data_IF_137720506211
#
_entry.id   IF_137720506211
#
_cell.length_a   1.000
_cell.length_b   1.000
_cell.length_c   1.000
_cell.angle_alpha   90.00
_cell.angle_beta   90.00
_cell.angle_gamma   90.00
#
_symmetry.space_group_name_H-M   'P 1'
#
loop_
_entity.id
_entity.type
_entity.pdbx_description
1 polymer ?
#
# COMPACT_ATOMS: atom_id res chain seq x y z
N UNK A 1 -7.54 53.82 -39.27
CA UNK A 1 -7.19 52.54 -39.60
C UNK A 1 -8.00 51.25 -39.18
N UNK A 2 -8.48 50.27 -39.67
CA UNK A 2 -9.48 49.25 -39.21
C UNK A 2 -8.96 48.32 -38.14
N UNK A 3 -7.92 48.18 -38.06
CA UNK A 3 -7.02 46.90 -37.50
C UNK A 3 -5.58 47.40 -36.42
N UNK A 4 -6.24 48.13 -35.55
CA UNK A 4 -5.28 47.82 -34.70
C UNK A 4 -4.62 46.74 -33.61
N UNK A 5 -3.67 46.39 -33.12
CA UNK A 5 -3.24 45.37 -32.26
C UNK A 5 -3.45 43.98 -33.18
N UNK A 6 -2.94 43.89 -34.13
CA UNK A 6 -2.62 42.04 -34.76
C UNK A 6 -1.52 41.70 -33.92
N UNK A 7 -1.33 40.00 -33.29
CA UNK A 7 -0.76 39.79 -32.69
C UNK A 7 -0.97 38.02 -33.30
N UNK A 8 -0.16 37.54 -33.16
CA UNK A 8 -0.78 36.11 -33.69
C UNK A 8 0.42 34.88 -33.58
N UNK A 9 0.38 33.83 -32.65
CA UNK A 9 1.26 32.71 -32.63
C UNK A 9 0.95 31.93 -33.27
N UNK A 10 -0.06 32.02 -34.11
CA UNK A 10 -0.47 30.77 -35.45
C UNK A 10 -0.73 31.76 -36.36
N UNK A 11 -0.76 31.08 -37.74
CA UNK A 11 -0.59 29.50 -38.17
C UNK A 11 0.97 29.34 -37.61
N UNK A 12 1.02 27.55 -38.21
CA UNK A 12 2.72 27.30 -38.11
C UNK A 12 3.24 27.64 -39.27
N UNK A 13 4.46 27.62 -39.10
CA UNK A 13 5.40 27.32 -40.30
C UNK A 13 4.73 26.10 -41.51
N UNK A 14 5.14 25.16 -41.18
CA UNK A 14 4.22 24.29 -42.02
C UNK A 14 2.96 24.19 -42.55
N UNK A 15 2.01 25.26 -42.00
CA UNK A 15 0.78 25.19 -42.49
C UNK A 15 0.85 26.13 -43.38
N UNK A 16 1.67 27.22 -43.03
CA UNK A 16 1.95 27.95 -44.34
C UNK A 16 2.59 28.11 -45.24
N UNK A 17 3.87 27.01 -45.36
CA UNK A 17 4.31 26.24 -46.43
C UNK A 17 3.34 25.54 -47.51
N UNK A 18 2.62 24.47 -47.06
CA UNK A 18 1.47 23.84 -47.13
C UNK A 18 0.33 24.77 -48.28
N UNK A 19 0.59 26.20 -48.24
CA UNK A 19 -0.25 27.11 -48.84
C UNK A 19 0.67 27.67 -50.01
N UNK A 20 1.58 27.67 -49.88
CA UNK A 20 2.40 28.22 -50.73
C UNK A 20 3.42 27.35 -51.81
N UNK A 21 3.69 26.02 -51.29
CA UNK A 21 4.16 25.18 -51.97
C UNK A 21 2.98 23.40 -51.67
N UNK A 22 2.81 23.05 -53.02
CA UNK A 22 1.81 22.46 -52.85
C UNK A 22 2.22 21.17 -53.43
N UNK A 23 2.75 20.16 -52.42
CA UNK A 23 3.60 19.42 -52.74
C UNK A 23 2.79 18.18 -52.58
N UNK A 24 1.86 17.82 -51.82
CA UNK A 24 0.77 16.74 -51.88
C UNK A 24 -0.02 16.29 -52.46
N UNK A 25 -0.76 15.52 -53.09
CA UNK A 25 -2.24 15.19 -53.64
C UNK A 25 -3.56 15.77 -53.10
N UNK A 26 -3.78 15.96 -51.75
CA UNK A 26 -4.68 16.50 -51.86
C UNK A 26 -4.28 17.95 -51.13
N UNK A 27 -3.57 18.82 -51.03
CA UNK A 27 -3.58 20.27 -51.35
C UNK A 27 -3.56 20.72 -52.81
N UNK A 28 -2.84 19.57 -53.85
CA UNK A 28 -2.99 19.73 -55.51
C UNK A 28 -4.81 19.99 -56.08
N UNK A 29 -5.22 18.92 -55.24
CA UNK A 29 -6.50 18.77 -55.15
C UNK A 29 -7.45 19.79 -54.70
N UNK A 30 -7.06 20.52 -53.10
CA UNK A 30 -7.91 20.61 -52.29
C UNK A 30 -7.20 22.61 -52.52
N UNK A 31 -7.72 23.50 -53.68
CA UNK A 31 -7.07 24.30 -53.32
C UNK A 31 -7.74 25.40 -52.27
N UNK A 32 -8.64 25.45 -51.52
CA UNK A 32 -8.78 26.23 -50.09
C UNK A 32 -8.54 25.35 -49.15
N UNK A 33 -8.98 24.19 -48.77
CA UNK A 33 -8.50 23.48 -47.38
C UNK A 33 -7.63 22.70 -48.30
N UNK A 34 -6.08 23.09 -47.72
CA UNK A 34 -5.35 22.35 -48.53
C UNK A 34 -4.06 22.02 -47.35
N UNK A 35 -4.52 21.68 -45.90
CA UNK A 35 -3.94 20.75 -44.79
C UNK A 35 -4.73 19.77 -44.57
N UNK A 36 -4.46 19.25 -43.92
CA UNK A 36 -4.76 17.37 -43.95
C UNK A 36 -6.17 17.41 -43.22
N UNK A 37 -6.45 15.84 -43.42
CA UNK A 37 -7.96 15.78 -43.21
C UNK A 37 -8.54 15.66 -41.71
N UNK A 38 -7.53 15.94 -40.59
CA UNK A 38 -8.12 16.18 -39.21
C UNK A 38 -8.25 17.33 -39.18
N UNK A 39 -7.43 18.24 -40.01
CA UNK A 39 -7.92 20.08 -39.71
C UNK A 39 -9.43 20.25 -39.61
N UNK A 40 -9.46 21.11 -38.17
CA UNK A 40 -10.90 21.59 -38.03
C UNK A 40 -10.85 22.70 -38.44
N UNK A 41 -11.82 22.88 -39.30
CA UNK A 41 -12.82 24.45 -39.81
C UNK A 41 -12.04 25.10 -39.33
N UNK A 42 -12.45 25.31 -37.82
CA UNK A 42 -11.75 26.69 -36.34
C UNK A 42 -10.09 26.86 -36.67
N UNK A 43 -9.57 25.99 -37.39
CA UNK A 43 -8.10 26.15 -37.38
C UNK A 43 -7.92 26.73 -38.81
N UNK A 44 -8.70 26.72 -39.82
CA UNK A 44 -8.67 26.84 -41.55
C UNK A 44 -9.25 28.53 -41.28
N UNK A 45 -10.28 28.63 -40.48
CA UNK A 45 -10.69 29.93 -40.16
C UNK A 45 -9.77 30.84 -39.38
N UNK A 46 -8.93 30.44 -38.46
CA UNK A 46 -7.90 31.22 -37.93
C UNK A 46 -6.37 31.33 -38.78
N UNK A 47 -6.56 30.18 -39.78
CA UNK A 47 -5.22 30.53 -40.64
C UNK A 47 -5.98 31.60 -42.05
N UNK A 48 -6.83 31.39 -42.11
CA UNK A 48 -7.32 32.51 -43.18
C UNK A 48 -7.36 33.76 -43.02
N UNK A 49 -8.17 34.40 -41.98
CA UNK A 49 -7.76 35.38 -40.85
C UNK A 49 -6.28 35.85 -40.98
N UNK A 50 -5.45 34.97 -40.70
CA UNK A 50 -4.01 35.20 -40.60
C UNK A 50 -3.30 35.53 -42.01
N UNK A 51 -4.08 34.56 -42.79
CA UNK A 51 -3.33 35.10 -44.70
C UNK A 51 -3.81 36.30 -45.01
N UNK A 52 -5.12 36.94 -44.51
CA UNK A 52 -6.19 38.01 -45.39
C UNK A 52 -5.14 39.25 -44.27
N UNK A 53 -4.24 39.20 -43.25
CA UNK A 53 -3.77 40.81 -43.11
C UNK A 53 -4.77 40.63 -41.53
N UNK A 54 -5.81 39.81 -41.59
CA UNK A 54 -6.44 40.18 -40.27
C UNK A 54 -6.39 39.13 -38.99
N UNK A 55 -5.07 38.81 -38.68
CA UNK A 55 -4.37 38.22 -37.60
C UNK A 55 -5.38 38.39 -36.27
N UNK A 56 -5.98 37.79 -35.04
CA UNK A 56 -6.44 38.32 -34.56
C UNK A 56 -6.15 37.13 -33.42
N UNK A 57 -5.73 37.25 -32.16
CA UNK A 57 -5.82 36.19 -30.53
C UNK A 57 -6.75 36.10 -30.45
N UNK A 58 -8.31 36.11 -30.74
CA UNK A 58 -9.26 36.06 -30.76
C UNK A 58 -9.30 34.31 -31.80
N UNK A 59 -9.36 34.46 -32.70
CA UNK A 59 -8.89 33.24 -33.24
C UNK A 59 -8.35 32.11 -33.08
N UNK A 60 -7.57 32.07 -32.58
CA UNK A 60 -6.67 30.85 -32.22
C UNK A 60 -7.35 30.44 -30.66
N UNK A 61 -7.76 31.72 -29.68
CA UNK A 61 -8.54 31.30 -28.64
C UNK A 61 -9.83 30.63 -28.68
N UNK A 62 -10.76 30.53 -30.27
CA UNK A 62 -11.92 30.04 -30.50
C UNK A 62 -11.33 28.51 -30.81
N UNK A 63 -10.59 28.20 -31.12
CA UNK A 63 -9.68 27.40 -31.85
C UNK A 63 -9.35 26.39 -30.45
N UNK A 64 -9.11 26.84 -29.37
CA UNK A 64 -8.27 26.41 -28.13
C UNK A 64 -9.87 26.26 -27.33
N UNK A 65 -10.92 26.93 -26.81
CA UNK A 65 -12.20 26.65 -26.25
C UNK A 65 -12.83 25.75 -26.99
N UNK A 66 -12.98 25.43 -28.49
CA UNK A 66 -13.54 24.71 -29.15
C UNK A 66 -13.11 23.30 -28.88
N UNK A 67 -11.85 22.89 -28.83
CA UNK A 67 -11.54 22.04 -28.18
C UNK A 67 -11.33 21.41 -26.70
N UNK A 68 -11.30 22.23 -25.63
CA UNK A 68 -11.75 21.76 -24.54
C UNK A 68 -13.55 21.66 -24.43
N UNK A 69 -14.15 22.31 -25.52
CA UNK A 69 -15.76 21.88 -24.70
C UNK A 69 -15.99 20.87 -25.80
N UNK A 70 -15.21 19.99 -26.97
CA UNK A 70 -15.30 19.10 -27.16
C UNK A 70 -15.10 17.67 -26.19
N UNK A 71 -14.07 18.14 -25.72
CA UNK A 71 -13.45 17.14 -24.37
C UNK A 71 -13.87 17.01 -23.57
N UNK A 72 -14.85 17.98 -22.87
CA UNK A 72 -15.89 18.27 -22.24
C UNK A 72 -17.22 17.50 -22.24
N UNK A 73 -17.49 17.80 -23.62
CA UNK A 73 -18.36 16.60 -24.26
C UNK A 73 -18.32 15.54 -24.29
N UNK A 74 -17.60 14.71 -24.25
CA UNK A 74 -16.82 13.37 -24.42
C UNK A 74 -16.94 12.85 -23.18
N UNK A 75 -16.20 13.62 -22.21
CA UNK A 75 -16.05 13.42 -20.72
C UNK A 75 -17.35 12.87 -20.20
N UNK A 76 -18.31 13.88 -20.36
CA UNK A 76 -19.92 14.29 -19.94
C UNK A 76 -20.59 12.67 -20.49
N UNK A 77 -20.13 12.67 -21.89
CA UNK A 77 -20.85 11.65 -22.58
C UNK A 77 -20.71 10.29 -21.99
N UNK A 78 -19.18 9.86 -21.92
CA UNK A 78 -18.81 9.22 -20.85
C UNK A 78 -19.65 8.72 -19.04
N UNK A 79 -19.52 9.66 -18.45
CA UNK A 79 -19.99 9.74 -17.45
C UNK A 79 -21.53 9.08 -17.25
N UNK A 80 -22.30 9.53 -18.57
CA UNK A 80 -23.45 9.47 -18.89
C UNK A 80 -24.04 8.24 -19.61
N UNK A 81 -22.82 7.06 -19.94
CA UNK A 81 -23.27 6.05 -20.87
C UNK A 81 -23.88 4.90 -19.90
N UNK A 82 -23.67 4.67 -18.63
CA UNK A 82 -24.14 3.98 -17.47
C UNK A 82 -25.52 4.22 -17.26
N UNK A 83 -25.44 5.53 -16.64
CA UNK A 83 -26.71 6.12 -15.73
C UNK A 83 -26.69 7.26 -15.75
N UNK A 84 -27.70 7.86 -16.19
CA UNK A 84 -28.37 9.22 -16.32
C UNK A 84 -28.53 10.18 -15.34
N UNK A 85 -28.15 11.33 -14.95
CA UNK A 85 -27.80 12.34 -14.04
C UNK A 85 -29.27 11.87 -13.43
N UNK A 86 -30.35 11.97 -13.79
CA UNK A 86 -31.68 12.00 -12.87
C UNK A 86 -31.66 10.37 -13.17
N UNK A 87 -31.30 8.97 -12.94
CA UNK A 87 -31.49 8.37 -12.55
C UNK A 87 -30.37 7.86 -11.58
N UNK A 88 -29.15 8.97 -11.19
CA UNK A 88 -28.89 8.76 -9.87
C UNK A 88 -29.61 9.40 -8.82
N UNK A 89 -29.73 10.60 -9.22
CA UNK A 89 -31.27 11.35 -8.49
C UNK A 89 -32.37 10.10 -7.55
N UNK A 90 -32.10 9.94 -8.54
CA UNK A 90 -33.35 8.53 -8.28
C UNK A 90 -32.90 7.76 -7.29
N UNK A 91 -31.91 7.02 -7.61
CA UNK A 91 -31.36 6.04 -6.41
C UNK A 91 -30.82 6.72 -5.27
N UNK A 92 -30.06 7.90 -5.46
CA UNK A 92 -30.29 9.08 -3.84
C UNK A 92 -30.84 9.18 -3.40
N UNK A 93 -32.41 9.43 -3.66
CA UNK A 93 -33.75 9.68 -3.01
C UNK A 93 -33.84 8.54 -2.72
N UNK A 94 -33.98 6.74 -2.90
CA UNK A 94 -34.42 5.81 -2.31
C UNK A 94 -33.68 5.68 -1.79
N UNK A 95 -31.90 5.53 -1.76
CA UNK A 95 -31.08 4.89 -0.82
C UNK A 95 -31.61 6.16 0.82
N UNK A 96 -31.61 7.60 0.40
CA UNK A 96 -32.18 8.28 1.78
C UNK A 96 -33.60 8.09 2.32
N UNK A 97 -34.41 7.70 1.49
CA UNK A 97 -35.24 7.05 2.12
C UNK A 97 -35.64 5.71 2.90
N UNK A 98 -34.99 4.88 2.52
CA UNK A 98 -33.97 3.54 3.29
C UNK A 98 -33.36 4.03 4.62
N UNK A 99 -32.57 5.03 4.60
CA UNK A 99 -31.83 5.17 5.67
C UNK A 99 -32.64 5.85 6.41
N UNK A 100 -33.41 6.70 6.29
CA UNK A 100 -34.53 7.49 7.08
C UNK A 100 -35.57 6.71 7.46
N UNK A 101 -35.80 5.39 6.85
CA UNK A 101 -36.46 4.06 7.75
C UNK A 101 -35.99 3.55 8.53
N UNK A 102 -34.86 3.02 8.67
CA UNK A 102 -34.26 2.47 9.19
C UNK A 102 -33.67 3.55 10.72
N UNK A 103 -33.43 5.00 10.39
CA UNK A 103 -33.71 5.32 11.57
C UNK A 103 -34.47 5.17 12.14
N UNK A 104 -35.97 5.58 12.12
CA UNK A 104 -37.06 5.66 12.80
C UNK A 104 -37.05 4.51 13.43
N UNK A 105 -36.45 3.20 12.87
CA UNK A 105 -36.60 1.70 13.16
C UNK A 105 -35.95 2.08 14.32
N UNK A 106 -34.54 2.14 14.37
CA UNK A 106 -33.55 2.93 15.24
C UNK A 106 -34.09 3.09 17.09
N UNK A 107 -35.23 4.18 16.32
CA UNK A 107 -35.28 5.37 17.52
C UNK A 107 -36.47 4.78 17.75
N UNK A 108 -37.41 3.94 17.24
CA UNK A 108 -38.27 3.04 18.07
C UNK A 108 -38.29 1.68 19.01
N UNK A 109 -36.54 1.65 18.55
CA UNK A 109 -36.31 0.76 19.32
C UNK A 109 -35.80 1.50 20.96
N UNK A 110 -36.34 1.66 22.03
CA UNK A 110 -35.86 2.09 22.99
C UNK A 110 -34.90 2.00 23.49
N UNK A 111 -33.72 2.12 22.96
CA UNK A 111 -32.16 1.99 22.87
C UNK A 111 -31.89 3.29 23.85
N UNK A 112 -31.39 2.55 25.01
CA UNK A 112 -31.18 3.48 25.98
C UNK A 112 -29.95 4.69 25.04
N UNK A 113 -29.95 5.67 25.24
CA UNK A 113 -28.97 6.56 24.59
C UNK A 113 -27.12 6.82 24.63
N UNK A 114 -27.11 6.06 25.88
CA UNK A 114 -25.37 5.51 25.98
C UNK A 114 -25.91 4.05 25.39
N UNK A 115 -26.12 3.71 24.27
CA UNK A 115 -26.06 2.25 23.65
C UNK A 115 -25.03 2.16 22.68
N UNK A 116 -24.74 3.66 22.11
CA UNK A 116 -23.15 3.82 20.93
C UNK A 116 -22.33 4.01 22.46
N UNK A 117 -22.41 4.69 23.31
CA UNK A 117 -21.29 5.03 24.16
C UNK A 117 -20.69 3.58 24.92
N UNK A 118 -21.85 2.58 24.77
CA UNK A 118 -21.38 1.62 25.46
C UNK A 118 -21.02 0.27 24.70
N UNK A 119 -21.09 0.51 23.29
CA UNK A 119 -20.56 -0.29 22.12
C UNK A 119 -19.38 0.27 22.08
N UNK A 120 -18.97 1.54 22.04
CA UNK A 120 -17.73 2.24 21.46
C UNK A 120 -17.05 1.54 22.85
N UNK A 121 -17.57 1.83 24.41
CA UNK A 121 -16.72 1.20 25.43
C UNK A 121 -16.27 -0.35 25.09
N UNK A 122 -17.21 -0.87 24.78
CA UNK A 122 -17.39 -2.66 24.84
C UNK A 122 -15.96 -2.90 23.25
N UNK A 123 -16.09 -2.23 22.64
CA UNK A 123 -15.79 -2.29 21.27
C UNK A 123 -13.86 -2.11 21.82
N UNK A 124 -13.66 -0.80 22.88
CA UNK A 124 -12.15 -0.99 23.47
C UNK A 124 -11.86 -1.89 24.02
N UNK A 125 -12.64 -2.27 25.28
CA UNK A 125 -11.96 -3.21 26.10
C UNK A 125 -11.97 -4.65 25.21
N UNK A 126 -12.69 -4.74 24.17
CA UNK A 126 -11.95 -5.96 23.66
C UNK A 126 -11.31 -5.98 22.48
N UNK A 127 -10.60 -4.92 22.37
CA UNK A 127 -9.38 -4.55 21.55
C UNK A 127 -7.81 -4.64 22.82
N UNK A 128 -8.44 -4.38 24.08
CA UNK A 128 -7.58 -3.76 24.93
C UNK A 128 -7.03 -5.61 25.41
N UNK A 129 -8.28 -6.12 25.79
CA UNK A 129 -8.26 -7.99 26.30
C UNK A 129 -7.32 -8.47 24.90
N UNK A 130 -7.92 -8.35 23.59
CA UNK A 130 -7.03 -8.84 22.66
C UNK A 130 -5.47 -8.66 22.53
N UNK A 131 -5.00 -7.33 22.65
CA UNK A 131 -3.71 -6.75 23.09
C UNK A 131 -3.02 -7.47 23.82
N UNK A 132 -3.70 -7.23 25.27
CA UNK A 132 -3.28 -8.46 26.07
C UNK A 132 -2.98 -9.55 26.14
N UNK A 133 -4.11 -10.48 25.57
CA UNK A 133 -3.96 -11.86 25.38
C UNK A 133 -2.65 -12.30 24.67
N UNK A 134 -2.54 -11.59 23.47
CA UNK A 134 -1.34 -12.09 22.69
C UNK A 134 -0.03 -11.51 23.38
N UNK A 135 0.28 -10.46 24.00
CA UNK A 135 1.38 -10.28 24.75
C UNK A 135 1.38 -11.76 25.61
N UNK A 136 0.03 -11.80 26.54
CA UNK A 136 0.88 -12.99 27.34
C UNK A 136 1.03 -14.03 26.56
N UNK A 137 0.04 -14.52 25.00
CA UNK A 137 0.61 -15.65 24.95
C UNK A 137 2.24 -15.76 24.18
N UNK A 138 2.68 -14.50 23.86
CA UNK A 138 3.88 -14.30 23.30
C UNK A 138 5.22 -14.57 24.93
N UNK A 139 4.81 -14.36 25.76
CA UNK A 139 5.84 -14.31 26.89
C UNK A 139 5.43 -15.93 26.95
N UNK A 140 4.24 -16.47 27.42
CA UNK A 140 4.20 -17.72 27.48
C UNK A 140 4.73 -18.55 26.80
N UNK A 141 4.81 -18.72 25.21
CA UNK A 141 5.50 -19.41 24.50
C UNK A 141 7.08 -19.32 24.30
N UNK A 142 7.41 -18.10 24.80
CA UNK A 142 8.86 -17.94 24.86
C UNK A 142 9.88 -18.52 26.59
N UNK A 143 8.71 -18.70 27.20
CA UNK A 143 9.04 -18.86 28.99
C UNK A 143 8.87 -20.93 28.78
N UNK A 144 7.78 -21.60 27.57
CA UNK A 144 7.98 -22.82 27.29
C UNK A 144 8.87 -23.50 26.53
N UNK A 145 9.59 -22.37 25.32
CA UNK A 145 10.66 -22.57 25.07
C UNK A 145 11.79 -22.70 25.18
N UNK A 146 12.22 -21.91 26.46
CA UNK A 146 13.20 -21.72 27.46
C UNK A 146 12.95 -23.30 28.44
N UNK A 147 11.70 -22.90 28.99
CA UNK A 147 11.68 -24.17 30.12
C UNK A 147 12.34 -26.17 29.01
N UNK A 148 11.93 -26.35 27.49
CA UNK A 148 12.21 -27.47 27.40
C UNK A 148 13.28 -27.62 26.78
N UNK A 149 14.33 -26.49 26.28
CA UNK A 149 15.54 -26.14 25.85
C UNK A 149 16.24 -26.57 27.59
N UNK A 150 15.96 -26.22 28.62
CA UNK A 150 16.76 -26.38 29.82
C UNK A 150 16.30 -27.98 29.98
N UNK A 151 15.03 -28.78 30.20
CA UNK A 151 14.79 -30.23 30.09
C UNK A 151 16.04 -31.09 28.93
N UNK A 152 15.80 -30.43 27.33
CA UNK A 152 16.80 -31.12 26.89
C UNK A 152 18.24 -31.08 27.08
N UNK A 153 18.50 -30.11 27.41
CA UNK A 153 20.05 -29.73 28.15
C UNK A 153 20.23 -30.67 29.47
N UNK A 154 19.69 -30.92 30.20
CA UNK A 154 19.29 -31.49 31.88
C UNK A 154 19.26 -32.91 31.05
N UNK A 155 18.53 -33.52 30.54
CA UNK A 155 18.47 -34.79 29.78
C UNK A 155 19.99 -34.96 29.34
N UNK A 156 20.95 -34.24 28.80
CA UNK A 156 22.63 -34.13 28.01
C UNK A 156 23.05 -34.46 28.79
N UNK A 157 23.06 -34.02 29.84
CA UNK A 157 23.41 -34.73 31.74
C UNK A 157 23.63 -35.74 31.52
N UNK A 158 22.26 -36.20 31.93
CA UNK A 158 22.07 -37.92 32.18
C UNK A 158 22.66 -38.85 31.23
N UNK A 159 22.14 -38.88 29.63
CA UNK A 159 21.99 -39.23 28.68
C UNK A 159 23.73 -39.81 27.76
N UNK A 160 24.73 -38.69 28.35
CA UNK A 160 26.11 -38.82 28.10
C UNK A 160 26.27 -40.38 27.72
N UNK A 161 25.97 -40.98 26.92
CA UNK A 161 26.98 -42.62 26.63
C UNK A 161 28.49 -42.46 27.22
N UNK A 162 28.95 -42.52 28.86
CA UNK A 162 30.36 -42.68 29.05
C UNK A 162 30.51 -43.13 28.22
N UNK A 163 30.70 -44.06 27.34
CA UNK A 163 31.04 -45.10 26.59
C UNK A 163 31.92 -44.30 25.32
N UNK A 164 30.95 -43.19 24.69
CA UNK A 164 31.57 -42.37 23.63
C UNK A 164 32.10 -41.35 24.05
N UNK A 165 31.98 -40.88 25.23
CA UNK A 165 33.03 -39.92 25.35
C UNK A 165 34.35 -40.13 26.30
N UNK A 166 34.41 -41.36 26.63
CA UNK A 166 35.48 -42.54 27.19
C UNK A 166 35.94 -43.09 25.55
N UNK A 167 35.38 -43.03 24.54
CA UNK A 167 35.87 -43.53 23.44
C UNK A 167 36.71 -42.54 22.68
N UNK A 168 35.99 -41.12 22.69
CA UNK A 168 37.11 -39.81 21.94
C UNK A 168 37.73 -39.59 22.96
N UNK A 169 38.07 -39.65 24.57
CA UNK A 169 38.94 -39.48 25.32
C UNK A 169 40.29 -40.60 24.53
N UNK A 170 40.10 -41.41 24.40
CA UNK A 170 40.76 -42.83 24.19
C UNK A 170 41.51 -42.59 23.03
N UNK A 171 41.00 -42.32 21.73
CA UNK A 171 41.37 -41.79 20.91
C UNK A 171 42.52 -40.81 20.19
N UNK A 172 42.24 -39.67 21.61
CA UNK A 172 42.63 -38.05 21.92
C UNK A 172 43.91 -38.62 22.20
N UNK A 173 43.99 -39.28 22.96
CA UNK A 173 45.41 -40.06 24.17
C UNK A 173 45.79 -40.79 22.79
N UNK A 174 45.44 -41.89 22.19
CA UNK A 174 46.25 -42.37 21.05
C UNK A 174 47.20 -41.89 19.84
N UNK A 175 46.46 -40.89 19.70
CA UNK A 175 46.84 -39.62 18.65
C UNK A 175 48.08 -38.80 19.36
N UNK A 176 48.20 -38.09 20.23
CA UNK A 176 48.51 -36.82 20.78
C UNK A 176 49.35 -37.22 21.86
N UNK A 177 49.40 -38.73 22.55
CA UNK A 177 50.53 -39.00 23.57
C UNK A 177 49.82 -38.83 24.89
N UNK A 178 50.46 -39.29 26.08
CA UNK A 178 49.93 -38.54 27.26
C UNK A 178 49.06 -37.63 27.62
N UNK A 179 47.89 -37.66 27.97
CA UNK A 179 47.41 -36.61 28.59
C UNK A 179 47.83 -35.91 29.94
N UNK A 180 47.54 -34.18 29.89
CA UNK A 180 47.76 -34.05 31.52
C UNK A 180 46.70 -34.07 32.38
N UNK A 181 45.52 -34.32 31.68
CA UNK A 181 44.11 -33.95 32.37
C UNK A 181 43.36 -35.71 32.20
N UNK A 182 42.68 -36.16 33.40
CA UNK A 182 41.89 -37.10 33.26
C UNK A 182 40.95 -37.70 32.75
N UNK A 183 39.96 -38.35 32.44
CA UNK A 183 39.18 -38.88 31.62
C UNK A 183 37.53 -37.78 32.63
N UNK A 184 38.23 -38.29 34.48
CA UNK A 184 37.37 -37.54 35.33
C UNK A 184 37.36 -36.24 35.23
N UNK A 185 38.45 -35.93 35.03
CA UNK A 185 38.47 -34.20 34.70
C UNK A 185 37.18 -33.57 33.50
N UNK A 186 37.47 -34.48 32.62
CA UNK A 186 36.69 -34.75 30.90
C UNK A 186 34.73 -34.23 31.55
N UNK A 187 35.04 -35.54 32.00
CA UNK A 187 33.43 -35.66 32.63
C UNK A 187 32.65 -34.34 33.63
N UNK A 188 33.66 -34.24 34.56
CA UNK A 188 33.37 -32.90 35.46
C UNK A 188 33.13 -31.49 34.20
N UNK A 189 34.62 -31.54 33.55
CA UNK A 189 34.69 -29.85 32.69
C UNK A 189 32.90 -29.95 32.11
N UNK A 190 32.58 -31.28 31.51
CA UNK A 190 31.43 -31.59 30.64
C UNK A 190 29.97 -31.01 31.49
N UNK A 191 29.80 -32.00 32.77
CA UNK A 191 28.68 -31.27 33.69
C UNK A 191 28.79 -29.62 33.67
N UNK A 192 30.06 -29.77 34.11
CA UNK A 192 30.16 -27.79 34.74
C UNK A 192 29.64 -27.03 33.60
N UNK A 193 29.95 -27.53 32.17
CA UNK A 193 29.43 -26.77 30.56
C UNK A 193 28.23 -26.65 30.78
N UNK A 194 27.06 -27.81 30.83
CA UNK A 194 26.22 -28.16 30.83
C UNK A 194 25.06 -27.69 31.76
N UNK A 195 25.61 -27.27 33.31
CA UNK A 195 25.24 -26.87 34.12
C UNK A 195 25.54 -24.86 34.08
N UNK A 196 26.01 -24.50 33.29
CA UNK A 196 26.46 -23.32 33.17
C UNK A 196 25.61 -22.38 32.02
N UNK A 197 24.99 -23.40 30.93
CA UNK A 197 24.83 -23.51 29.91
C UNK A 197 23.17 -23.50 30.27
N UNK A 198 22.61 -24.38 31.47
CA UNK A 198 21.22 -23.99 31.58
C UNK A 198 21.53 -22.88 32.36
N UNK A 199 22.07 -22.34 33.12
CA UNK A 199 21.96 -21.10 34.19
C UNK A 199 22.11 -19.80 33.34
N UNK A 200 22.42 -20.27 32.24
CA UNK A 200 22.35 -18.65 30.94
C UNK A 200 21.35 -18.63 30.31
N UNK A 201 20.73 -20.33 30.26
CA UNK A 201 19.07 -19.64 29.37
C UNK A 201 18.11 -19.58 30.38
N UNK A 202 18.03 -20.14 31.70
CA UNK A 202 17.07 -19.44 32.58
C UNK A 202 17.22 -18.31 33.39
N UNK A 203 18.16 -17.31 33.26
CA UNK A 203 18.44 -16.39 33.85
C UNK A 203 17.21 -15.28 33.54
N UNK A 204 16.42 -15.09 32.32
CA UNK A 204 15.48 -14.50 31.88
C UNK A 204 14.33 -14.96 32.93
N UNK A 205 13.96 -16.29 33.09
CA UNK A 205 12.52 -16.78 33.31
C UNK A 205 12.12 -16.00 34.95
N UNK A 206 13.03 -15.92 35.63
CA UNK A 206 12.17 -14.88 36.69
C UNK A 206 11.24 -13.48 36.00
N UNK A 207 12.13 -12.83 35.32
CA UNK A 207 11.29 -11.58 34.57
C UNK A 207 10.15 -11.93 33.66
N UNK A 208 10.08 -12.44 33.16
CA UNK A 208 9.32 -13.34 31.95
C UNK A 208 8.36 -14.01 33.14
N UNK A 209 8.30 -14.26 33.89
CA UNK A 209 7.27 -14.82 34.78
C UNK A 209 6.59 -13.85 35.78
N UNK A 210 7.78 -12.48 35.95
CA UNK A 210 6.85 -10.91 36.38
C UNK A 210 6.50 -10.77 35.78
N UNK A 211 6.41 -10.52 34.44
CA UNK A 211 5.81 -9.56 33.02
C UNK A 211 4.30 -10.63 32.86
N UNK A 212 4.40 -11.40 32.93
CA UNK A 212 2.83 -12.38 32.82
C UNK A 212 2.23 -12.06 33.93
N UNK A 213 2.85 -12.15 34.96
CA UNK A 213 1.82 -11.85 36.43
C UNK A 213 1.18 -10.50 36.46
N UNK A 214 2.07 -9.34 35.66
CA UNK A 214 1.69 -8.14 35.75
C UNK A 214 0.31 -8.01 34.67
N UNK A 215 0.18 -8.64 33.70
CA UNK A 215 -1.14 -8.34 32.72
C UNK A 215 -2.13 -9.71 33.50
N UNK A 216 -1.77 -10.37 34.45
CA UNK A 216 -3.51 -11.18 35.83
C UNK A 216 -3.22 -10.38 36.40
N UNK A 217 -2.70 -9.21 36.65
CA UNK A 217 -3.56 -8.01 38.37
C UNK A 217 -4.41 -7.26 37.36
#
# INVERSE_FOLDING_TARGET
>A
MLFNGLTAKKPTLKQLVGHNIRYKDKAISNTIKYLDSFTKDVEYETLYLYLLGCAHSKGQLKETLTTQLQQEKKYKSRLESNVSKNNYIVMLVAINNEIKKLNQKKDSLNINENFENGLKTLNHIKYDINQMTEAISLLKMRKDLIIESKQELEKNNIDIDLFELKTIYEEVSEKLGPLNKTFSDLVNHHNTMIQNKVNYITKELPSLESEINSYNE
#
